data_IF_343972270278
#
_entry.id   IF_343972270278
#
_cell.length_a   1.000
_cell.length_b   1.000
_cell.length_c   1.000
_cell.angle_alpha   90.00
_cell.angle_beta   90.00
_cell.angle_gamma   90.00
#
_symmetry.space_group_name_H-M   'P 1'
#
loop_
_entity.id
_entity.type
_entity.pdbx_description
1 polymer ?
#
# COMPACT_ATOMS: atom_id res chain seq x y z
N UNK A 1 12.90 -5.53 -3.84
CA UNK A 1 11.48 -6.01 -3.94
C UNK A 1 11.86 -6.56 -5.61
N UNK A 2 11.24 -7.83 -5.69
CA UNK A 2 11.20 -8.71 -6.78
C UNK A 2 9.79 -8.22 -7.75
N UNK A 3 9.01 -7.67 -7.17
CA UNK A 3 7.71 -7.40 -7.88
C UNK A 3 6.90 -5.81 -7.41
N UNK A 4 6.09 -4.73 -8.27
CA UNK A 4 5.44 -4.56 -8.06
C UNK A 4 4.31 -4.54 -7.32
N UNK A 5 4.11 -3.83 -6.05
CA UNK A 5 2.98 -3.74 -5.35
C UNK A 5 1.45 -3.80 -5.69
N UNK A 6 0.70 -4.28 -5.70
CA UNK A 6 -0.56 -5.16 -6.26
C UNK A 6 -1.44 -3.91 -5.40
N UNK A 7 -2.73 -3.44 -6.20
CA UNK A 7 -4.18 -3.10 -5.52
C UNK A 7 -4.92 -3.33 -5.84
N UNK A 8 -5.96 -3.67 -5.17
CA UNK A 8 -7.08 -4.37 -5.53
C UNK A 8 -8.38 -3.07 -4.82
N UNK A 9 -9.31 -2.06 -5.44
CA UNK A 9 -10.24 -1.76 -3.99
C UNK A 9 -11.43 -1.60 -4.62
N UNK A 10 -12.31 -2.80 -4.47
CA UNK A 10 -13.41 -3.00 -5.19
C UNK A 10 -14.08 -1.78 -4.49
N UNK A 11 -15.32 -0.67 -5.22
CA UNK A 11 -16.20 0.00 -5.28
C UNK A 11 -15.33 1.00 -4.30
N UNK A 12 -14.20 1.51 -4.82
CA UNK A 12 -13.25 2.38 -4.20
C UNK A 12 -12.23 3.20 -5.76
N UNK A 13 -12.21 2.49 -6.64
CA UNK A 13 -11.77 2.74 -7.80
C UNK A 13 -12.44 2.39 -8.64
N UNK A 14 -12.83 2.83 -9.79
CA UNK A 14 -13.11 2.60 -11.54
C UNK A 14 -12.17 2.10 -12.26
N UNK A 15 -13.05 0.67 -12.81
CA UNK A 15 -12.10 0.11 -14.38
C UNK A 15 -11.44 0.93 -14.72
N UNK A 16 -10.96 2.16 -15.40
CA UNK A 16 -10.80 3.08 -15.79
C UNK A 16 -9.78 3.94 -15.05
N UNK A 17 -9.41 4.09 -13.93
CA UNK A 17 -8.65 4.81 -13.03
C UNK A 17 -7.33 4.42 -13.17
N UNK A 18 -6.58 5.28 -13.47
CA UNK A 18 -4.79 5.76 -13.20
C UNK A 18 -4.83 5.13 -11.59
N UNK A 19 -5.45 5.65 -10.65
CA UNK A 19 -5.66 5.74 -9.11
C UNK A 19 -4.95 4.99 -8.72
N UNK A 20 -5.11 3.45 -8.77
CA UNK A 20 -4.44 1.75 -8.37
C UNK A 20 -3.27 2.46 -8.68
N UNK A 21 -2.52 2.24 -10.32
CA UNK A 21 -0.91 2.54 -10.31
C UNK A 21 -0.12 3.74 -9.77
N UNK A 22 -1.13 5.18 -9.18
CA UNK A 22 -0.61 5.94 -8.56
C UNK A 22 0.06 5.64 -7.97
N UNK A 23 -0.95 4.54 -6.49
CA UNK A 23 -1.06 4.30 -5.23
C UNK A 23 -0.20 3.19 -4.86
N UNK A 24 0.18 2.25 -6.21
CA UNK A 24 0.93 1.19 -6.08
C UNK A 24 2.46 2.15 -6.04
N UNK A 25 2.79 3.20 -6.93
CA UNK A 25 4.06 3.68 -7.07
C UNK A 25 4.39 3.96 -6.00
N UNK A 26 3.36 4.82 -5.37
CA UNK A 26 3.44 5.64 -4.21
C UNK A 26 4.19 4.50 -3.15
N UNK A 27 3.44 3.21 -3.07
CA UNK A 27 4.06 2.83 -2.28
C UNK A 27 5.22 1.48 -2.02
N UNK A 28 5.64 1.43 -2.80
CA UNK A 28 6.74 1.27 -3.67
C UNK A 28 8.02 2.28 -3.14
N UNK A 29 7.47 3.13 -3.21
CA UNK A 29 8.45 4.50 -2.67
C UNK A 29 8.75 4.15 -1.27
N UNK A 30 7.56 3.84 -0.50
CA UNK A 30 7.14 4.07 1.17
C UNK A 30 8.03 2.96 1.67
N UNK A 31 8.13 1.90 1.14
CA UNK A 31 8.56 0.75 1.31
C UNK A 31 10.22 0.64 0.90
N UNK A 32 10.53 1.42 0.16
CA UNK A 32 11.81 1.61 -0.41
C UNK A 32 12.65 2.42 0.65
N UNK A 33 12.15 3.25 1.03
CA UNK A 33 12.19 4.54 2.32
C UNK A 33 11.96 3.75 3.62
N UNK A 34 11.88 2.46 3.93
CA UNK A 34 11.96 2.15 5.09
C UNK A 34 13.11 1.65 5.68
N UNK A 35 13.76 1.56 6.71
CA UNK A 35 14.84 0.84 7.52
C UNK A 35 14.70 -0.41 7.09
N UNK A 36 16.27 -1.31 6.62
CA UNK A 36 16.59 -2.61 6.40
C UNK A 36 15.64 -3.48 7.07
N UNK A 37 15.95 -3.28 8.75
CA UNK A 37 15.54 -3.92 9.44
C UNK A 37 13.79 -4.05 9.99
N UNK A 38 13.30 -2.87 9.61
CA UNK A 38 12.14 -2.96 9.26
C UNK A 38 11.33 -3.72 8.28
N UNK A 39 12.36 -4.01 7.02
CA UNK A 39 11.61 -5.07 6.15
C UNK A 39 11.46 -6.34 6.47
N UNK A 40 12.33 -6.66 7.35
CA UNK A 40 12.85 -8.24 7.07
C UNK A 40 11.02 -8.65 8.34
N UNK A 41 10.69 -7.57 9.42
CA UNK A 41 9.61 -8.07 9.96
C UNK A 41 8.59 -7.94 9.48
N UNK A 42 7.84 -8.97 8.93
CA UNK A 42 6.63 -8.82 7.89
C UNK A 42 5.10 -8.25 8.32
N UNK A 43 5.01 -8.23 10.70
CA UNK A 43 3.75 -8.17 10.50
C UNK A 43 4.02 -6.54 11.23
N UNK A 44 5.41 -6.16 11.85
CA UNK A 44 5.81 -4.70 11.72
C UNK A 44 5.58 -3.47 10.48
N UNK A 45 6.10 -4.64 9.22
CA UNK A 45 6.14 -4.51 7.75
C UNK A 45 4.10 -4.01 7.67
N UNK A 46 3.51 -5.11 7.93
CA UNK A 46 2.25 -5.03 7.02
C UNK A 46 1.37 -3.79 7.90
N UNK A 47 1.79 -3.81 9.85
CA UNK A 47 1.32 -2.45 10.44
C UNK A 47 1.40 -1.03 9.80
N UNK A 48 2.81 -1.11 9.32
CA UNK A 48 3.70 0.01 9.35
C UNK A 48 2.71 0.56 7.56
N UNK A 49 2.77 -0.58 6.73
CA UNK A 49 1.67 0.11 5.34
C UNK A 49 0.88 0.06 5.23
N UNK A 50 -0.34 -0.87 5.85
CA UNK A 50 -1.33 -0.15 6.17
C UNK A 50 -1.70 1.00 7.01
N UNK A 51 -0.90 1.18 8.11
CA UNK A 51 -1.27 2.83 8.54
C UNK A 51 -1.13 3.44 7.38
N UNK A 52 -0.05 3.67 6.43
CA UNK A 52 0.81 4.92 5.84
C UNK A 52 -0.20 4.99 4.20
N UNK A 53 -1.18 3.84 3.89
CA UNK A 53 -2.23 3.44 3.20
C UNK A 53 -3.27 4.67 3.53
N UNK A 54 -3.60 3.63 4.40
CA UNK A 54 -4.82 4.72 5.33
C UNK A 54 -4.62 6.36 5.14
N UNK A 55 -3.76 6.46 5.67
CA UNK A 55 -3.56 8.07 5.88
C UNK A 55 -3.52 8.95 4.66
N UNK A 56 -2.93 7.88 3.41
CA UNK A 56 -2.43 8.30 2.14
C UNK A 56 -4.05 8.61 1.18
N UNK A 57 -4.72 7.24 1.85
CA UNK A 57 -6.44 7.12 0.66
C UNK A 57 -7.26 8.35 1.43
N UNK A 58 -6.88 8.74 3.01
CA UNK A 58 -7.80 9.22 3.62
C UNK A 58 -7.75 10.65 3.31
N UNK A 59 -6.58 11.25 2.98
CA UNK A 59 -6.12 12.52 2.95
C UNK A 59 -6.82 12.66 0.92
N UNK A 60 -7.09 11.72 0.15
CA UNK A 60 -6.95 11.55 -1.73
C UNK A 60 -8.72 11.53 -1.34
N UNK A 61 -9.36 10.75 -1.24
CA UNK A 61 -10.41 10.25 -1.23
C UNK A 61 -11.75 10.73 -0.16
N UNK A 62 -10.79 11.27 0.91
CA UNK A 62 -12.01 11.76 1.97
C UNK A 62 -12.89 10.95 2.64
N UNK A 63 -12.03 9.63 2.27
CA UNK A 63 -12.88 8.16 2.77
C UNK A 63 -12.27 7.42 3.87
N UNK A 64 -12.84 6.62 4.80
CA UNK A 64 -11.59 5.70 5.58
C UNK A 64 -12.18 4.19 5.35
N UNK A 65 -11.11 3.75 4.05
CA UNK A 65 -11.55 2.62 3.67
C UNK A 65 -10.93 1.28 4.15
N UNK A 66 -11.42 -0.03 4.18
CA UNK A 66 -10.91 -1.01 4.96
C UNK A 66 -9.71 -1.14 4.34
N UNK A 67 -8.47 -1.54 4.97
CA UNK A 67 -7.28 -2.02 4.06
C UNK A 67 -6.47 -2.82 4.96
N UNK A 68 -6.42 -3.99 4.10
CA UNK A 68 -5.81 -5.39 4.23
C UNK A 68 -4.12 -5.30 3.30
N UNK A 69 -3.16 -5.50 4.18
CA UNK A 69 -1.91 -6.07 3.38
C UNK A 69 -1.51 -6.96 3.66
N UNK A 70 -1.54 -7.71 2.60
CA UNK A 70 -0.70 -9.41 2.40
C UNK A 70 0.90 -8.94 1.33
N UNK A 71 1.69 -9.69 2.04
CA UNK A 71 3.16 -9.61 2.35
C UNK A 71 3.75 -10.85 1.72
N UNK A 72 4.22 -11.28 0.29
CA UNK A 72 4.34 -12.86 0.02
C UNK A 72 6.16 -12.49 -0.25
N UNK A 73 6.86 -13.80 0.47
CA UNK A 73 7.92 -13.68 0.12
C UNK A 73 8.46 -15.05 -0.62
N UNK A 74 9.40 -15.02 -1.25
CA UNK A 74 9.53 -16.05 -2.33
C UNK A 74 11.50 -16.11 -2.56
#
# INVERSE_FOLDING_TARGET
MLGDPQITAPGLFAESDAEPGLVAAELRRTIADLPAGLRDDDETLRESLRAALRKALGRRFKKRPSVEIHVIRV
#
